data_IF_855012919772
#
_entry.id   IF_855012919772
#
_cell.length_a   1.000
_cell.length_b   1.000
_cell.length_c   1.000
_cell.angle_alpha   90.00
_cell.angle_beta   90.00
_cell.angle_gamma   90.00
#
_symmetry.space_group_name_H-M   'P 1'
#
loop_
_entity.id
_entity.type
_entity.pdbx_description
1 polymer ?
#
# COMPACT_ATOMS: atom_id res chain seq x y z
N UNK A 1 -1.81 33.48 -46.58
CA UNK A 1 -1.22 33.70 -45.23
C UNK A 1 -2.77 33.39 -44.20
N UNK A 2 -3.39 31.79 -44.15
CA UNK A 2 -4.23 31.90 -43.29
C UNK A 2 -3.67 31.33 -41.68
N UNK A 3 -4.74 31.67 -41.07
CA UNK A 3 -4.22 32.12 -39.90
C UNK A 3 -3.94 30.89 -38.94
N UNK A 4 -2.73 30.39 -38.48
CA UNK A 4 -2.36 29.51 -37.80
C UNK A 4 -3.15 29.57 -36.42
N UNK A 5 -3.37 30.67 -36.19
CA UNK A 5 -4.08 30.67 -35.01
C UNK A 5 -5.71 30.06 -34.68
N UNK A 6 -6.07 29.76 -36.13
CA UNK A 6 -7.47 29.00 -35.89
C UNK A 6 -7.41 27.26 -35.71
N UNK A 7 -6.08 27.43 -35.74
CA UNK A 7 -5.91 25.67 -36.10
C UNK A 7 -5.73 25.11 -34.52
N UNK A 8 -4.83 25.88 -33.67
CA UNK A 8 -4.71 25.65 -32.70
C UNK A 8 -5.75 25.82 -31.48
N UNK A 9 -7.08 26.80 -31.98
CA UNK A 9 -8.02 26.34 -31.54
C UNK A 9 -9.03 25.30 -31.66
N UNK A 10 -9.03 24.94 -32.83
CA UNK A 10 -9.80 23.80 -33.07
C UNK A 10 -9.15 22.56 -32.29
N UNK A 11 -8.15 22.39 -31.78
CA UNK A 11 -7.03 21.26 -31.32
C UNK A 11 -7.18 21.08 -29.77
N UNK A 12 -7.51 22.61 -29.15
CA UNK A 12 -7.96 22.98 -27.76
C UNK A 12 -9.42 22.21 -27.37
N UNK A 13 -10.14 22.74 -28.42
CA UNK A 13 -11.47 22.40 -28.00
C UNK A 13 -11.97 20.70 -28.37
N UNK A 14 -10.73 20.22 -29.41
CA UNK A 14 -11.23 18.67 -29.47
C UNK A 14 -10.64 18.11 -28.68
N UNK A 15 -9.86 18.69 -27.60
CA UNK A 15 -8.95 17.87 -26.35
C UNK A 15 -10.21 17.97 -25.25
N UNK A 16 -10.93 19.19 -25.24
CA UNK A 16 -11.91 19.13 -24.09
C UNK A 16 -12.96 18.90 -24.33
N UNK A 17 -13.43 18.60 -25.80
CA UNK A 17 -14.81 17.60 -25.83
C UNK A 17 -14.41 15.91 -25.34
N UNK A 18 -12.92 15.58 -25.64
CA UNK A 18 -12.69 14.12 -24.71
C UNK A 18 -12.55 13.83 -23.33
N UNK A 19 -13.12 14.84 -22.30
CA UNK A 19 -12.40 15.17 -21.03
C UNK A 19 -13.59 14.61 -20.52
N UNK A 20 -15.13 14.71 -20.90
CA UNK A 20 -16.35 14.12 -20.52
C UNK A 20 -15.88 12.78 -20.66
N UNK A 21 -15.09 11.84 -20.81
CA UNK A 21 -15.56 9.96 -20.03
C UNK A 21 -15.34 10.15 -18.68
N UNK A 22 -16.35 10.78 -17.93
CA UNK A 22 -16.34 10.04 -16.98
C UNK A 22 -17.63 8.92 -16.98
N UNK A 23 -16.65 7.85 -17.27
CA UNK A 23 -17.15 6.18 -17.42
C UNK A 23 -17.62 5.80 -15.97
N UNK A 24 -18.93 6.30 -15.60
CA UNK A 24 -19.11 5.49 -14.50
C UNK A 24 -18.91 3.85 -14.29
N UNK A 25 -17.53 3.57 -13.83
CA UNK A 25 -16.91 2.29 -13.47
C UNK A 25 -18.19 1.41 -13.19
N UNK A 26 -19.17 0.89 -13.90
CA UNK A 26 -20.25 0.06 -12.78
C UNK A 26 -19.85 -0.96 -12.07
N UNK A 27 -19.89 -0.85 -11.42
CA UNK A 27 -19.77 -1.53 -9.56
C UNK A 27 -19.88 -3.15 -10.38
N UNK A 28 -18.85 -3.90 -9.74
CA UNK A 28 -18.87 -5.11 -10.37
C UNK A 28 -20.14 -5.99 -9.34
N UNK A 29 -20.62 -6.53 -10.11
CA UNK A 29 -21.59 -7.73 -9.46
C UNK A 29 -21.59 -8.67 -7.82
N UNK A 30 -20.53 -8.48 -7.86
CA UNK A 30 -19.80 -8.85 -6.77
C UNK A 30 -18.96 -8.65 -5.89
N UNK A 31 -19.24 -8.57 -4.34
CA UNK A 31 -18.50 -8.27 -3.45
C UNK A 31 -16.84 -8.74 -4.01
N UNK A 32 -16.39 -6.86 -4.46
CA UNK A 32 -14.83 -6.85 -4.20
C UNK A 32 -14.40 -7.50 -3.26
N UNK A 33 -13.47 -8.44 -2.93
CA UNK A 33 -12.49 -8.96 -1.79
C UNK A 33 -11.69 -8.29 -1.97
N UNK A 34 -10.37 -8.30 -1.32
CA UNK A 34 -9.32 -7.50 -1.28
C UNK A 34 -8.43 -8.50 -0.71
N UNK A 35 -7.16 -8.71 -1.21
CA UNK A 35 -6.19 -10.21 -0.94
C UNK A 35 -5.22 -9.14 -0.51
N UNK A 36 -4.33 -9.29 0.06
CA UNK A 36 -2.99 -8.39 0.27
C UNK A 36 -1.50 -9.75 0.65
N UNK A 37 -1.00 -9.03 -0.12
CA UNK A 37 0.28 -10.35 -0.28
C UNK A 37 1.10 -9.42 0.18
N UNK A 38 1.81 -9.86 1.35
CA UNK A 38 3.15 -9.26 1.43
C UNK A 38 4.22 -10.20 1.29
N UNK A 39 5.56 -9.71 0.81
CA UNK A 39 6.68 -10.63 0.45
C UNK A 39 7.62 -9.62 1.52
N UNK A 40 7.97 -10.50 1.94
CA UNK A 40 9.59 -9.62 3.23
C UNK A 40 10.73 -9.57 1.98
N UNK A 41 11.20 -8.42 2.19
CA UNK A 41 12.45 -8.03 1.67
C UNK A 41 12.04 -8.04 0.05
N UNK A 42 11.29 -8.20 -0.48
CA UNK A 42 10.91 -7.97 -2.08
C UNK A 42 10.81 -6.20 -2.28
N UNK A 43 12.10 -6.30 -2.42
CA UNK A 43 12.72 -5.31 -3.18
C UNK A 43 12.14 -4.72 -5.15
N UNK A 44 11.68 -3.67 -5.14
CA UNK A 44 11.14 -3.06 -6.33
C UNK A 44 11.78 -3.49 -7.45
N UNK A 45 12.89 -4.40 -7.99
CA UNK A 45 13.14 -4.71 -8.98
C UNK A 45 13.38 -5.76 -9.16
N UNK A 46 13.22 -6.70 -8.59
CA UNK A 46 13.03 -8.29 -8.01
C UNK A 46 12.56 -9.12 -9.15
N UNK A 47 10.90 -9.01 -9.31
CA UNK A 47 10.07 -9.39 -10.44
C UNK A 47 10.87 -9.35 -11.76
N UNK A 48 11.83 -8.39 -12.07
CA UNK A 48 12.17 -8.12 -13.21
C UNK A 48 13.81 -8.79 -13.29
N UNK A 49 14.67 -8.80 -12.44
CA UNK A 49 15.89 -9.16 -12.29
C UNK A 49 15.98 -10.45 -12.12
N UNK A 50 14.68 -11.19 -11.33
CA UNK A 50 14.72 -12.72 -10.91
C UNK A 50 13.52 -13.24 -11.92
N UNK A 51 13.59 -13.04 -12.77
CA UNK A 51 12.55 -13.29 -14.55
C UNK A 51 11.33 -13.87 -13.79
N UNK A 52 10.82 -13.28 -12.67
CA UNK A 52 9.15 -14.33 -12.40
C UNK A 52 7.80 -14.33 -13.12
N UNK A 53 7.46 -15.07 -13.77
CA UNK A 53 6.77 -14.80 -14.99
C UNK A 53 5.55 -14.87 -14.36
N UNK A 54 5.13 -15.23 -13.11
CA UNK A 54 3.55 -14.86 -12.44
C UNK A 54 3.59 -13.28 -11.91
N UNK A 55 4.17 -12.95 -11.51
CA UNK A 55 4.66 -11.44 -11.36
C UNK A 55 4.67 -10.51 -12.34
N UNK A 56 5.51 -11.00 -13.67
CA UNK A 56 5.43 -10.18 -14.99
C UNK A 56 4.03 -10.37 -15.59
N UNK A 57 3.00 -11.40 -15.64
CA UNK A 57 1.75 -11.24 -15.70
C UNK A 57 0.91 -10.30 -14.66
N UNK A 58 1.26 -10.05 -13.51
CA UNK A 58 0.53 -9.27 -12.20
C UNK A 58 0.77 -7.96 -13.06
N UNK A 59 1.85 -7.84 -13.19
CA UNK A 59 1.81 -6.32 -13.48
C UNK A 59 1.68 -5.64 -15.13
N UNK A 60 1.43 -6.99 -15.97
CA UNK A 60 1.27 -6.54 -17.15
C UNK A 60 -0.56 -6.50 -17.48
N UNK A 61 -1.24 -7.19 -16.40
CA UNK A 61 -2.71 -7.14 -16.32
C UNK A 61 -3.27 -6.07 -15.26
N UNK A 62 -2.95 -5.77 -14.33
CA UNK A 62 -2.44 -4.86 -13.34
C UNK A 62 -2.12 -3.93 -13.14
N UNK A 63 -1.94 -2.84 -12.18
CA UNK A 63 -0.99 -1.97 -12.04
C UNK A 63 0.38 -1.94 -11.08
N UNK A 64 1.47 -1.18 -11.34
CA UNK A 64 2.66 -1.55 -10.48
C UNK A 64 3.14 -0.08 -10.14
N UNK A 65 3.55 -0.01 -9.14
CA UNK A 65 3.94 1.58 -8.68
C UNK A 65 5.56 1.67 -8.68
N UNK A 66 6.53 2.28 -9.19
CA UNK A 66 7.23 2.25 -9.82
C UNK A 66 8.94 1.32 -8.48
N UNK A 67 8.50 2.38 -7.64
CA UNK A 67 8.82 1.81 -6.17
C UNK A 67 8.27 2.29 -4.76
N UNK A 68 7.86 1.37 -3.69
CA UNK A 68 7.09 2.23 -2.41
C UNK A 68 8.55 2.78 -1.53
N UNK A 69 8.32 3.51 -0.70
CA UNK A 69 9.20 3.63 -0.19
C UNK A 69 9.10 3.63 1.53
N UNK A 70 9.79 2.77 1.96
CA UNK A 70 9.04 2.46 3.33
C UNK A 70 9.71 3.10 4.46
N UNK A 71 8.95 3.13 5.30
CA UNK A 71 9.57 3.79 6.84
C UNK A 71 10.40 3.58 7.67
N UNK A 72 10.73 4.58 8.18
CA UNK A 72 12.20 4.58 9.16
C UNK A 72 11.58 3.95 10.34
N UNK A 73 12.37 2.93 11.32
CA UNK A 73 13.22 1.74 10.42
C UNK A 73 12.54 0.99 9.55
N UNK A 74 13.42 0.20 8.50
CA UNK A 74 13.04 -0.06 7.16
C UNK A 74 13.32 -1.70 7.42
N UNK A 75 12.60 -2.14 8.65
CA UNK A 75 12.49 -2.98 9.37
C UNK A 75 10.81 -3.70 9.34
N UNK A 76 11.08 -5.02 9.37
CA UNK A 76 9.59 -5.56 8.85
C UNK A 76 8.25 -5.51 9.94
N UNK A 77 8.51 -5.73 10.77
CA UNK A 77 7.05 -5.27 11.70
C UNK A 77 6.92 -3.71 12.04
N UNK A 78 7.97 -2.94 11.60
CA UNK A 78 7.61 -1.27 11.90
C UNK A 78 6.54 -0.98 10.41
N UNK A 79 7.53 -1.53 9.35
CA UNK A 79 6.89 -1.17 8.06
C UNK A 79 5.58 -1.69 7.93
N UNK A 80 5.41 -3.30 8.24
CA UNK A 80 4.10 -3.77 7.86
C UNK A 80 2.94 -3.40 8.99
N UNK A 81 3.25 -2.66 10.03
CA UNK A 81 2.08 -2.17 10.69
C UNK A 81 1.92 -0.85 10.27
N UNK A 82 2.76 -0.11 9.86
CA UNK A 82 2.47 1.16 8.95
C UNK A 82 1.58 0.78 7.82
N UNK A 83 2.37 -0.12 6.76
CA UNK A 83 0.86 -0.62 5.62
C UNK A 83 -0.20 -0.60 6.59
N UNK A 84 -0.40 -1.80 7.77
CA UNK A 84 -2.10 -2.33 7.93
C UNK A 84 -2.65 -0.62 8.68
N UNK A 85 -1.97 -0.39 9.11
CA UNK A 85 -3.07 1.20 9.99
C UNK A 85 -2.88 2.60 9.36
N UNK A 86 -1.44 2.79 8.15
CA UNK A 86 -1.49 3.91 7.64
C UNK A 86 -0.50 5.04 8.57
N UNK A 87 -0.48 4.46 9.74
CA UNK A 87 0.36 5.41 10.50
C UNK A 87 1.80 5.30 10.24
N UNK A 88 2.46 6.45 10.98
CA UNK A 88 4.21 5.97 11.03
C UNK A 88 4.52 5.34 11.82
N UNK A 89 5.31 4.64 12.01
CA UNK A 89 6.38 4.55 13.04
C UNK A 89 6.28 4.95 14.72
N UNK A 90 6.66 6.25 14.37
CA UNK A 90 6.80 7.19 15.95
C UNK A 90 4.84 7.50 16.40
N UNK A 91 3.98 6.84 15.31
CA UNK A 91 2.93 7.24 15.79
C UNK A 91 2.20 5.70 16.28
N UNK A 92 2.65 4.64 15.85
CA UNK A 92 1.65 3.10 15.45
C UNK A 92 2.81 2.48 17.29
N UNK A 93 3.90 3.00 17.36
CA UNK A 93 4.36 2.06 18.74
C UNK A 93 5.50 1.27 18.28
N UNK A 94 5.38 0.81 16.82
CA UNK A 94 6.56 -0.30 16.44
C UNK A 94 8.37 0.66 16.14
N UNK A 95 8.95 0.52 17.30
CA UNK A 95 10.10 1.07 16.71
C UNK A 95 11.42 0.01 16.24
N UNK A 96 10.94 -1.64 16.25
CA UNK A 96 11.97 -2.18 15.43
C UNK A 96 11.18 -3.67 15.54
N UNK A 97 12.01 -4.59 14.90
CA UNK A 97 11.58 -5.87 15.35
C UNK A 97 11.87 -6.83 16.27
N UNK A 98 12.90 -6.42 17.45
CA UNK A 98 13.02 -6.46 18.60
C UNK A 98 13.09 -5.00 19.59
N UNK A 99 12.10 -5.26 20.74
CA UNK A 99 11.61 -4.49 21.43
C UNK A 99 11.65 -4.19 22.81
N UNK A 100 12.00 -4.05 24.25
CA UNK A 100 11.69 -3.97 25.19
C UNK A 100 10.62 -2.78 25.66
N UNK A 101 9.48 -3.48 26.45
CA UNK A 101 8.87 -2.49 27.35
C UNK A 101 9.07 -2.27 28.72
N UNK A 102 9.77 -1.31 29.09
CA UNK A 102 9.89 -1.24 30.59
C UNK A 102 8.86 -1.50 31.47
N UNK A 103 7.54 -0.79 30.96
CA UNK A 103 6.54 -0.81 32.04
C UNK A 103 5.77 -1.86 31.82
N UNK A 104 5.75 -3.12 31.22
CA UNK A 104 5.27 -4.19 31.08
C UNK A 104 6.44 -5.34 31.77
N UNK A 105 7.42 -5.01 31.80
CA UNK A 105 8.86 -5.73 31.79
C UNK A 105 8.75 -6.97 30.76
N UNK A 106 8.32 -6.48 29.28
CA UNK A 106 8.24 -7.44 28.13
C UNK A 106 9.15 -7.57 27.11
N UNK A 107 9.70 -8.46 26.62
CA UNK A 107 9.95 -8.20 24.81
C UNK A 107 9.77 -8.25 23.50
N UNK A 108 9.12 -7.52 22.79
CA UNK A 108 8.95 -8.18 21.53
C UNK A 108 10.43 -8.63 20.66
N UNK A 109 10.08 -9.93 20.72
CA UNK A 109 10.73 -10.96 19.62
C UNK A 109 10.42 -10.88 18.49
N UNK A 110 10.88 -10.40 17.15
CA UNK A 110 10.03 -11.03 15.56
C UNK A 110 10.09 -12.31 15.54
N UNK A 111 9.43 -13.02 14.92
CA UNK A 111 8.78 -14.41 14.38
C UNK A 111 8.21 -15.22 15.87
N UNK A 112 8.05 -15.89 15.93
CA UNK A 112 7.03 -17.46 16.59
C UNK A 112 8.38 -17.36 18.22
N UNK A 113 7.13 -16.46 18.53
CA UNK A 113 7.27 -16.00 20.03
C UNK A 113 5.94 -15.93 20.93
N UNK A 114 5.36 -15.90 21.67
CA UNK A 114 3.99 -16.38 22.09
C UNK A 114 4.66 -14.57 23.39
N UNK A 115 5.19 -13.95 23.39
CA UNK A 115 4.74 -12.45 23.95
C UNK A 115 4.59 -11.65 23.25
N UNK A 116 5.24 -11.83 21.41
CA UNK A 116 4.57 -10.80 20.13
C UNK A 116 2.77 -10.80 20.24
N UNK A 117 1.91 -11.88 20.66
CA UNK A 117 0.76 -11.78 20.98
C UNK A 117 0.12 -10.42 21.66
N UNK A 118 0.99 -10.79 23.29
CA UNK A 118 0.32 -9.88 24.16
C UNK A 118 0.07 -8.13 23.28
N UNK A 119 -1.26 -8.23 23.82
CA UNK A 119 -2.33 -7.02 23.33
C UNK A 119 -1.30 -5.37 23.37
N UNK A 120 -0.51 -5.20 24.42
CA UNK A 120 -0.14 -3.85 24.80
C UNK A 120 0.94 -3.42 23.29
N UNK A 121 1.44 -4.29 22.86
CA UNK A 121 2.33 -4.08 21.99
C UNK A 121 1.17 -3.10 20.21
N UNK A 122 0.10 -3.79 20.32
CA UNK A 122 -0.54 -3.78 19.38
C UNK A 122 -1.79 -2.99 19.17
N UNK A 123 -1.63 -1.96 20.57
CA UNK A 123 -2.84 -1.07 21.35
C UNK A 123 -2.93 0.49 20.82
N UNK A 124 -1.39 0.47 19.95
CA UNK A 124 -1.01 1.53 19.74
C UNK A 124 -1.55 2.59 18.24
N UNK A 125 -2.15 1.41 16.86
CA UNK A 125 -3.17 1.77 16.27
C UNK A 125 -3.61 0.60 15.57
N UNK A 126 -4.96 0.87 14.85
CA UNK A 126 -6.14 0.28 14.10
C UNK A 126 -5.68 -0.44 13.24
N UNK A 127 -5.38 -1.69 12.68
CA UNK A 127 -5.13 -2.13 11.41
C UNK A 127 -6.20 -2.02 10.58
N UNK A 128 -6.41 -2.18 9.30
CA UNK A 128 -7.43 -2.36 8.35
C UNK A 128 -8.49 -3.75 8.38
N UNK A 129 -8.29 -4.37 9.16
CA UNK A 129 -8.83 -5.75 8.99
C UNK A 129 -10.23 -5.54 10.53
N UNK A 130 -9.84 -4.56 11.14
CA UNK A 130 -10.66 -4.11 12.65
C UNK A 130 -11.35 -3.05 12.05
N UNK A 131 -10.78 -2.08 11.15
CA UNK A 131 -11.53 -1.30 10.49
C UNK A 131 -13.00 -1.69 9.71
N UNK A 132 -12.22 -2.80 8.54
CA UNK A 132 -13.06 -2.71 7.88
C UNK A 132 -14.77 -3.13 8.60
N UNK A 133 -14.58 -3.88 9.65
CA UNK A 133 -15.98 -4.13 10.54
C UNK A 133 -17.07 -3.06 10.49
N UNK A 134 -16.75 -1.89 10.35
CA UNK A 134 -17.08 -0.77 10.91
C UNK A 134 -17.64 -0.58 9.87
N UNK A 135 -19.04 -0.46 9.49
CA UNK A 135 -20.06 0.34 8.66
C UNK A 135 -20.04 1.73 8.70
N UNK A 136 -19.49 2.36 8.18
CA UNK A 136 -20.12 3.49 7.83
C UNK A 136 -21.89 3.77 7.38
#
# INVERSE_FOLDING_TARGET
MKPVCQIVWSWLLLALLNAEASGSVASPPWPQKLLVLLLDGFRWDYAERLSLPNFQRLQNIGVKAGFVTSDFPTLSYPNYYSLMTGLHTENHGFSGDYMFSADQMDYFRAGRNPETEHAHWWEGAVPIWVNTTLKV
#
